data_IF_315497718175
#
_entry.id   IF_315497718175
#
_cell.length_a   1.000
_cell.length_b   1.000
_cell.length_c   1.000
_cell.angle_alpha   90.00
_cell.angle_beta   90.00
_cell.angle_gamma   90.00
#
_symmetry.space_group_name_H-M   'P 1'
#
loop_
_entity.id
_entity.type
_entity.pdbx_description
1 polymer ?
#
# COMPACT_ATOMS: atom_id res chain seq x y z
N UNK A 1 15.77 -24.20 13.67
CA UNK A 1 14.72 -23.37 12.41
C UNK A 1 13.59 -24.49 11.61
N UNK A 2 12.41 -23.51 11.16
CA UNK A 2 12.02 -24.45 9.84
C UNK A 2 11.69 -23.20 8.49
N UNK A 3 11.88 -23.17 7.65
CA UNK A 3 11.68 -22.60 6.42
C UNK A 3 10.96 -23.29 5.64
N UNK A 4 9.38 -22.64 5.18
CA UNK A 4 8.32 -23.37 4.40
C UNK A 4 8.25 -22.24 3.20
N UNK A 5 7.76 -23.10 2.43
CA UNK A 5 7.44 -22.40 0.90
C UNK A 5 5.94 -22.91 0.58
N UNK A 6 5.33 -21.44 0.19
CA UNK A 6 3.54 -21.98 0.34
C UNK A 6 3.35 -22.47 -1.44
N UNK A 7 4.21 -23.20 -2.18
CA UNK A 7 3.50 -23.83 -3.31
C UNK A 7 2.24 -24.62 -3.02
N UNK A 8 1.88 -25.36 -2.06
CA UNK A 8 0.41 -26.13 -2.16
C UNK A 8 -0.25 -25.07 -1.03
N UNK A 9 -0.28 -23.86 -0.69
CA UNK A 9 -0.87 -23.51 0.73
C UNK A 9 -0.94 -24.01 1.88
N UNK A 10 0.56 -24.45 2.54
CA UNK A 10 0.55 -25.00 3.61
C UNK A 10 1.42 -24.44 4.22
N UNK A 11 2.60 -23.58 3.73
CA UNK A 11 3.64 -23.24 4.45
C UNK A 11 3.85 -22.66 5.57
N UNK A 12 2.43 -21.93 6.32
CA UNK A 12 1.99 -21.70 7.76
C UNK A 12 1.58 -22.60 8.81
N UNK A 13 0.84 -23.86 8.08
CA UNK A 13 0.91 -24.96 8.73
C UNK A 13 2.42 -26.20 9.28
N UNK A 14 2.44 -26.38 7.92
CA UNK A 14 3.74 -26.93 8.21
C UNK A 14 4.83 -26.08 9.22
N UNK A 15 5.44 -24.87 8.95
CA UNK A 15 5.86 -24.29 9.82
C UNK A 15 5.24 -24.81 11.29
N UNK A 16 3.72 -24.06 11.72
CA UNK A 16 3.70 -25.08 13.00
C UNK A 16 3.73 -26.23 13.03
N UNK A 17 3.98 -27.08 12.47
CA UNK A 17 4.40 -28.55 12.50
C UNK A 17 5.63 -28.20 13.19
N UNK A 18 6.28 -28.00 12.36
CA UNK A 18 7.88 -27.99 12.80
C UNK A 18 7.78 -27.10 14.04
N UNK A 19 7.31 -26.32 14.81
CA UNK A 19 7.27 -25.47 16.03
C UNK A 19 7.08 -27.01 17.16
N UNK A 20 5.66 -27.65 16.66
CA UNK A 20 5.05 -28.86 17.30
C UNK A 20 6.47 -29.65 17.59
N UNK A 21 7.01 -29.76 16.45
CA UNK A 21 8.11 -30.86 17.00
C UNK A 21 9.45 -30.48 17.04
N UNK A 22 9.39 -29.41 17.70
CA UNK A 22 10.86 -29.02 19.08
C UNK A 22 11.58 -27.36 17.97
N UNK A 23 11.23 -27.18 16.70
CA UNK A 23 11.84 -25.98 16.33
C UNK A 23 11.36 -24.52 16.72
N UNK A 24 12.59 -23.86 17.13
CA UNK A 24 12.17 -22.67 18.00
C UNK A 24 12.24 -21.18 17.25
N UNK A 25 12.37 -21.34 15.47
CA UNK A 25 13.23 -20.33 14.41
C UNK A 25 12.07 -20.92 13.68
N UNK A 26 11.17 -19.58 13.21
CA UNK A 26 10.33 -19.65 11.88
C UNK A 26 11.16 -18.73 11.03
N UNK A 27 11.89 -19.03 9.85
CA UNK A 27 11.74 -18.14 8.84
C UNK A 27 10.21 -18.27 8.11
N UNK A 28 10.27 -16.58 8.15
CA UNK A 28 9.14 -16.24 7.09
C UNK A 28 9.15 -14.89 6.66
N UNK A 29 8.08 -14.44 6.24
CA UNK A 29 7.85 -12.87 5.48
C UNK A 29 6.87 -12.11 5.50
N UNK A 30 6.53 -10.95 5.92
CA UNK A 30 5.43 -10.21 5.95
C UNK A 30 4.09 -10.26 4.17
N UNK A 31 3.17 -10.56 4.66
CA UNK A 31 2.67 -11.13 3.63
C UNK A 31 2.88 -12.32 2.69
N UNK A 32 3.82 -13.08 2.93
CA UNK A 32 3.72 -14.20 3.08
C UNK A 32 5.03 -14.44 1.19
N UNK A 33 5.69 -13.30 1.66
CA UNK A 33 6.13 -12.94 -0.03
C UNK A 33 7.43 -13.69 0.21
N UNK A 34 8.09 -14.24 -1.55
CA UNK A 34 8.89 -14.77 -1.31
C UNK A 34 8.70 -15.46 -3.11
N UNK A 35 10.08 -16.73 -3.30
CA UNK A 35 9.97 -17.39 -4.72
C UNK A 35 8.28 -18.12 -4.92
N UNK A 36 8.51 -18.39 -6.11
CA UNK A 36 7.03 -18.77 -6.51
C UNK A 36 5.90 -18.70 -5.58
N UNK A 37 5.41 -19.47 -4.92
CA UNK A 37 3.97 -19.29 -4.46
C UNK A 37 4.23 -18.64 -3.39
N UNK A 38 5.23 -18.18 -2.67
CA UNK A 38 5.77 -17.02 -1.61
C UNK A 38 6.33 -18.17 -0.17
N UNK A 39 6.30 -17.59 0.89
CA UNK A 39 7.13 -18.84 1.79
C UNK A 39 5.82 -18.53 3.42
N UNK A 40 5.94 -18.38 4.27
CA UNK A 40 5.20 -18.81 5.72
C UNK A 40 5.15 -17.41 5.84
N UNK A 41 3.37 -16.71 6.28
CA UNK A 41 3.45 -15.20 6.34
C UNK A 41 2.93 -15.13 7.69
N UNK A 42 4.48 -14.15 8.15
CA UNK A 42 4.67 -13.69 9.31
C UNK A 42 3.55 -13.81 10.40
N UNK A 43 2.29 -12.74 9.69
CA UNK A 43 1.23 -12.30 10.54
C UNK A 43 0.48 -13.65 10.71
N UNK A 44 0.16 -14.63 10.07
CA UNK A 44 -0.65 -15.83 9.99
C UNK A 44 0.22 -16.34 11.15
N UNK A 45 1.30 -16.64 10.96
CA UNK A 45 2.52 -17.48 12.43
C UNK A 45 2.16 -16.95 13.20
N UNK A 46 2.39 -15.36 13.55
CA UNK A 46 2.28 -14.95 15.09
C UNK A 46 0.84 -15.10 15.61
N UNK A 47 0.06 -14.85 14.83
CA UNK A 47 -1.45 -15.20 15.49
C UNK A 47 -2.29 -16.48 15.73
N UNK A 48 -1.26 -17.20 15.11
CA UNK A 48 -1.83 -18.47 15.00
C UNK A 48 -1.42 -18.79 16.91
N UNK A 49 0.04 -18.41 16.99
CA UNK A 49 0.55 -18.62 18.31
C UNK A 49 -0.21 -18.13 19.50
N UNK A 50 -0.58 -16.73 19.05
CA UNK A 50 -1.07 -15.86 20.19
C UNK A 50 -2.65 -15.79 20.31
N UNK A 51 -3.41 -16.79 19.28
CA UNK A 51 -4.38 -16.79 19.27
C UNK A 51 -4.61 -18.41 19.87
N UNK A 52 -4.07 -19.41 19.63
CA UNK A 52 -3.59 -20.57 20.38
C UNK A 52 -3.12 -21.00 21.31
N UNK A 53 -2.67 -20.13 22.30
CA UNK A 53 -1.69 -20.84 23.64
C UNK A 53 -1.94 -21.91 24.24
N UNK A 54 -3.29 -22.63 23.76
CA UNK A 54 -3.82 -24.25 24.40
C UNK A 54 -2.84 -24.97 23.74
N UNK A 55 -2.87 -24.71 22.14
CA UNK A 55 -2.15 -25.93 21.33
C UNK A 55 -0.51 -25.40 20.89
N UNK A 56 -0.33 -24.12 20.90
CA UNK A 56 0.98 -23.65 20.85
C UNK A 56 1.50 -22.38 22.08
N UNK A 57 1.99 -23.57 23.24
CA UNK A 57 2.51 -22.95 24.16
C UNK A 57 3.97 -22.08 24.37
N UNK A 58 3.48 -21.29 23.61
CA UNK A 58 4.62 -20.17 22.64
C UNK A 58 4.48 -18.68 23.20
N UNK A 59 5.62 -18.05 23.05
CA UNK A 59 5.68 -16.34 23.01
C UNK A 59 6.47 -15.96 22.00
N UNK A 60 6.42 -14.78 21.12
CA UNK A 60 6.78 -14.20 20.27
C UNK A 60 7.08 -12.93 20.79
N UNK A 61 8.54 -12.04 20.62
CA UNK A 61 8.36 -10.75 20.83
C UNK A 61 7.72 -10.03 19.81
N UNK A 62 7.05 -10.15 18.82
CA UNK A 62 6.02 -9.86 17.64
C UNK A 62 5.53 -8.85 17.93
N UNK A 63 5.21 -7.24 18.22
CA UNK A 63 4.13 -6.74 18.48
C UNK A 63 2.81 -6.90 17.48
N UNK A 64 2.15 -7.44 18.17
CA UNK A 64 0.84 -7.62 16.50
C UNK A 64 0.20 -6.33 16.13
N UNK A 65 0.08 -5.49 17.26
CA UNK A 65 -0.58 -3.88 16.62
C UNK A 65 -0.02 -3.67 16.17
N UNK A 66 1.27 -4.09 15.30
CA UNK A 66 1.93 -3.51 14.28
C UNK A 66 2.01 -3.98 12.57
N UNK A 67 0.85 -5.00 13.16
CA UNK A 67 1.00 -6.55 11.87
C UNK A 67 0.23 -5.34 10.73
N UNK A 68 -0.77 -4.94 10.65
CA UNK A 68 -2.06 -4.13 9.35
C UNK A 68 -0.55 -2.83 8.84
N UNK A 69 -0.04 -2.39 9.39
CA UNK A 69 0.81 -1.33 9.28
C UNK A 69 1.98 -2.03 8.53
N UNK A 70 2.85 -2.93 9.23
CA UNK A 70 3.92 -3.34 8.01
C UNK A 70 3.54 -4.29 7.05
N UNK A 71 2.43 -4.85 7.03
CA UNK A 71 1.74 -5.55 5.99
C UNK A 71 1.51 -4.18 4.59
N UNK A 72 0.98 -2.79 5.28
CA UNK A 72 0.74 -1.87 4.41
C UNK A 72 1.73 -1.78 3.63
N UNK A 73 3.28 -1.16 4.57
CA UNK A 73 4.42 -0.66 4.11
C UNK A 73 5.03 -1.69 3.17
N UNK A 74 5.36 -3.26 3.07
CA UNK A 74 5.76 -3.93 2.12
C UNK A 74 4.54 -4.03 0.87
N UNK A 75 3.54 -4.22 1.17
CA UNK A 75 2.80 -4.00 -0.19
C UNK A 75 3.02 -2.77 -1.14
N UNK A 76 3.19 -1.69 -0.09
CA UNK A 76 3.14 -0.38 -1.18
C UNK A 76 5.07 -0.16 -1.77
N UNK A 77 6.24 -0.82 -1.14
CA UNK A 77 7.27 -0.85 -1.12
C UNK A 77 7.78 -1.80 -2.36
N UNK A 78 6.63 -2.88 -2.64
CA UNK A 78 6.93 -3.80 -3.40
C UNK A 78 6.27 -4.22 -4.48
N UNK A 79 5.02 -3.26 -4.39
CA UNK A 79 3.94 -3.19 -5.04
C UNK A 79 3.13 -4.05 -5.73
N UNK A 80 3.65 -5.32 -4.38
CA UNK A 80 2.32 -6.68 -4.81
C UNK A 80 1.04 -6.45 -3.63
N UNK A 81 0.02 -5.78 -4.17
CA UNK A 81 -0.71 -5.77 -3.60
C UNK A 81 -1.48 -6.88 -2.74
N UNK A 82 -2.05 -6.92 -1.54
CA UNK A 82 -2.13 -8.01 -0.29
C UNK A 82 -4.37 -8.32 -1.06
N UNK A 83 -3.99 -9.41 -0.99
CA UNK A 83 -5.46 -9.64 -1.40
C UNK A 83 -6.22 -9.57 -0.01
N UNK A 84 -7.85 -9.33 -0.59
CA UNK A 84 -8.96 -8.67 -0.18
C UNK A 84 -9.20 -9.63 1.28
N UNK A 85 -9.34 -11.34 0.77
CA UNK A 85 -9.50 -12.11 1.69
C UNK A 85 -8.46 -12.66 2.44
N UNK A 86 -6.36 -11.96 2.13
CA UNK A 86 -5.55 -12.71 3.04
C UNK A 86 -6.10 -12.02 4.75
N UNK A 87 -5.23 -13.69 5.25
CA UNK A 87 -5.60 -13.87 6.51
C UNK A 87 -5.07 -12.88 7.28
N UNK A 88 -5.73 -12.13 8.65
CA UNK A 88 -4.89 -11.24 8.95
C UNK A 88 -4.64 -9.78 8.79
N UNK A 89 -4.58 -9.64 7.47
CA UNK A 89 -4.08 -8.13 7.07
C UNK A 89 -5.14 -8.03 6.07
N UNK A 90 -5.56 -8.37 5.42
CA UNK A 90 -6.62 -8.23 4.30
C UNK A 90 -7.72 -7.42 4.80
N UNK A 91 -8.50 -6.98 3.50
CA UNK A 91 -9.23 -5.94 3.67
C UNK A 91 -10.52 -6.60 4.45
N UNK A 92 -11.23 -7.68 4.39
CA UNK A 92 -12.23 -8.30 4.61
C UNK A 92 -12.13 -9.04 6.25
N UNK A 93 -10.82 -9.22 6.09
CA UNK A 93 -10.08 -10.17 7.47
C UNK A 93 -11.32 -9.96 8.49
N UNK A 94 -11.92 -9.05 8.90
CA UNK A 94 -12.65 -8.53 10.26
C UNK A 94 -14.16 -8.30 9.34
N UNK A 95 -14.45 -8.48 8.45
CA UNK A 95 -15.65 -7.60 7.52
C UNK A 95 -16.95 -9.10 7.29
N UNK A 96 -17.65 -8.79 8.01
CA UNK A 96 -19.06 -9.64 8.50
C UNK A 96 -20.77 -8.92 7.54
N UNK A 97 -20.76 -9.75 6.23
CA UNK A 97 -22.22 -9.51 5.67
C UNK A 97 -23.13 -10.25 5.82
N UNK A 98 -23.04 -11.37 6.44
CA UNK A 98 -24.42 -11.78 6.68
C UNK A 98 -25.19 -11.21 8.28
N UNK A 99 -26.38 -11.37 8.44
CA UNK A 99 -26.91 -10.59 9.13
C UNK A 99 -27.35 -11.89 10.15
N UNK A 100 -27.08 -13.05 10.52
CA UNK A 100 -27.08 -14.48 11.49
C UNK A 100 -25.60 -14.15 11.75
N UNK A 101 -24.39 -13.62 11.18
CA UNK A 101 -23.45 -13.56 11.83
C UNK A 101 -22.92 -12.17 12.79
N UNK A 102 -23.84 -10.84 12.22
CA UNK A 102 -24.17 -9.67 13.10
C UNK A 102 -24.76 -10.11 14.23
N UNK A 103 -26.23 -10.67 13.85
CA UNK A 103 -26.88 -11.45 15.09
C UNK A 103 -25.98 -12.43 16.54
N UNK A 104 -25.33 -12.94 16.06
CA UNK A 104 -24.11 -13.80 16.44
C UNK A 104 -23.35 -12.92 17.25
N UNK A 105 -22.40 -12.03 16.52
CA UNK A 105 -21.52 -10.61 17.54
C UNK A 105 -22.28 -10.22 18.19
N UNK A 106 -23.32 -9.83 17.97
CA UNK A 106 -24.31 -8.70 19.21
C UNK A 106 -24.52 -9.78 20.33
N UNK A 107 -24.41 -10.86 20.09
CA UNK A 107 -24.72 -11.96 21.44
C UNK A 107 -23.07 -12.47 22.01
N UNK A 108 -22.69 -12.54 21.44
CA UNK A 108 -21.07 -12.81 21.95
C UNK A 108 -19.91 -12.85 20.49
N UNK A 109 -19.01 -11.91 20.75
CA UNK A 109 -17.98 -11.56 19.86
C UNK A 109 -17.39 -13.21 19.44
N UNK A 110 -17.04 -13.57 20.58
CA UNK A 110 -16.25 -14.33 20.64
C UNK A 110 -16.77 -15.50 19.70
N UNK A 111 -17.79 -15.92 19.25
CA UNK A 111 -18.78 -16.68 18.39
C UNK A 111 -17.79 -17.17 17.02
N UNK A 112 -17.60 -15.88 16.56
CA UNK A 112 -17.00 -15.75 15.40
C UNK A 112 -15.71 -14.89 15.16
N UNK A 113 -15.59 -14.53 15.97
CA UNK A 113 -14.06 -13.76 15.72
C UNK A 113 -12.87 -14.46 16.87
N UNK A 114 -11.74 -14.74 16.29
CA UNK A 114 -11.10 -15.63 17.56
C UNK A 114 -9.71 -14.71 17.18
N UNK A 115 -10.11 -13.47 17.05
CA UNK A 115 -8.96 -12.35 17.34
C UNK A 115 -9.81 -10.94 17.24
N UNK A 116 -9.68 -10.01 17.71
CA UNK A 116 -10.29 -8.53 17.57
C UNK A 116 -9.41 -7.74 16.28
N UNK A 117 -9.78 -6.19 15.77
CA UNK A 117 -9.54 -6.04 14.68
C UNK A 117 -8.55 -4.93 15.34
N UNK A 118 -8.58 -4.35 16.53
CA UNK A 118 -7.40 -4.20 17.27
C UNK A 118 -6.37 -4.87 17.81
N UNK A 119 -6.17 -6.04 17.97
CA UNK A 119 -5.04 -7.01 18.48
C UNK A 119 -4.46 -7.00 16.93
N UNK A 120 -4.72 -6.70 15.79
CA UNK A 120 -3.63 -6.54 15.08
C UNK A 120 -3.32 -5.22 14.42
N UNK A 121 -4.00 -3.96 14.98
CA UNK A 121 -3.52 -2.83 15.00
C UNK A 121 -4.87 -2.07 13.61
N UNK A 122 -5.46 -2.89 13.68
CA UNK A 122 -6.72 -2.32 12.94
C UNK A 122 -7.89 -1.47 13.83
N UNK A 123 -7.87 -0.38 14.04
CA UNK A 123 -8.72 0.60 14.49
C UNK A 123 -10.56 0.55 13.78
N UNK A 124 -11.46 0.02 14.78
CA UNK A 124 -12.66 0.85 14.31
C UNK A 124 -12.65 2.23 14.57
N UNK A 125 -13.34 3.00 13.05
CA UNK A 125 -12.98 4.01 13.11
C UNK A 125 -14.35 4.55 12.68
N UNK A 126 -15.36 5.22 13.29
CA UNK A 126 -16.52 6.12 13.46
C UNK A 126 -16.61 7.19 12.90
N UNK A 127 -15.32 8.08 12.56
CA UNK A 127 -15.38 9.52 11.91
C UNK A 127 -15.54 9.16 10.67
N UNK A 128 -16.45 9.72 9.75
CA UNK A 128 -16.58 9.93 8.60
C UNK A 128 -15.96 11.18 7.99
N UNK A 129 -15.31 11.38 7.46
CA UNK A 129 -14.66 12.79 6.92
C UNK A 129 -14.84 13.08 6.34
N UNK A 130 -15.49 14.62 5.46
CA UNK A 130 -15.51 15.22 4.74
C UNK A 130 -15.40 16.80 4.39
N UNK A 131 -15.74 17.82 3.15
CA UNK A 131 -15.17 19.07 3.38
C UNK A 131 -15.86 19.96 4.34
N UNK A 132 -15.82 19.88 5.12
CA UNK A 132 -16.57 20.22 6.44
C UNK A 132 -15.39 20.04 7.81
N UNK A 133 -14.45 18.87 7.34
CA UNK A 133 -13.44 18.41 8.69
C UNK A 133 -12.71 19.80 8.56
N UNK A 134 -11.98 19.76 9.97
CA UNK A 134 -10.78 20.92 10.18
C UNK A 134 -9.86 20.00 10.00
N UNK A 135 -8.75 20.90 9.95
CA UNK A 135 -7.03 20.74 9.92
C UNK A 135 -7.21 20.08 11.24
N UNK A 136 -7.11 20.31 12.18
CA UNK A 136 -7.51 19.60 13.82
C UNK A 136 -7.99 18.07 13.83
N UNK A 137 -8.97 17.78 13.44
CA UNK A 137 -9.81 16.83 13.01
C UNK A 137 -9.09 15.43 11.56
N UNK A 138 -8.65 16.36 11.24
CA UNK A 138 -7.96 15.53 10.20
C UNK A 138 -6.56 15.19 10.55
N UNK A 139 -5.68 15.69 11.41
CA UNK A 139 -4.70 15.46 12.11
C UNK A 139 -4.90 14.33 13.51
N UNK A 140 -6.07 13.99 14.37
CA UNK A 140 -6.31 13.11 14.55
C UNK A 140 -6.74 11.92 14.29
N UNK A 141 -7.35 12.20 12.80
CA UNK A 141 -7.43 10.94 12.28
C UNK A 141 -6.35 10.51 11.63
N UNK A 142 -5.42 11.23 10.95
CA UNK A 142 -3.81 10.52 10.65
C UNK A 142 -3.31 9.72 12.01
N UNK A 143 -3.30 10.49 13.21
CA UNK A 143 -2.77 9.67 14.31
C UNK A 143 -3.54 8.74 14.89
N UNK A 144 -5.16 8.47 14.55
CA UNK A 144 -5.45 7.22 14.60
C UNK A 144 -5.36 6.11 13.47
N UNK A 145 -5.04 6.88 12.09
CA UNK A 145 -4.49 5.85 11.64
C UNK A 145 -2.90 5.03 11.56
N UNK A 146 -2.57 5.27 12.61
CA UNK A 146 -1.10 5.11 12.72
C UNK A 146 0.31 5.82 12.35
N UNK A 147 -0.04 7.24 11.64
CA UNK A 147 0.58 8.28 11.47
C UNK A 147 0.80 9.69 12.28
N UNK A 148 1.11 9.33 13.81
CA UNK A 148 1.49 10.40 14.78
C UNK A 148 2.35 11.41 14.79
N UNK A 149 3.65 11.23 13.90
CA UNK A 149 4.87 11.67 13.68
C UNK A 149 4.78 12.58 12.95
N UNK A 150 4.32 12.85 12.07
CA UNK A 150 4.01 13.69 10.71
C UNK A 150 4.18 15.42 11.06
N UNK A 151 5.04 15.70 10.48
CA UNK A 151 5.59 17.38 9.98
C UNK A 151 4.27 17.52 9.86
N UNK A 152 4.18 18.84 10.07
CA UNK A 152 3.38 19.95 10.11
C UNK A 152 3.07 20.63 8.68
N UNK A 153 4.11 20.42 7.66
CA UNK A 153 3.98 20.62 6.51
C UNK A 153 3.56 19.19 5.91
N UNK A 154 3.79 18.16 5.83
CA UNK A 154 3.27 17.25 5.81
C UNK A 154 1.64 17.20 5.64
N UNK A 155 1.30 17.10 7.09
CA UNK A 155 0.00 17.30 7.41
C UNK A 155 -0.95 18.63 6.36
N UNK A 156 0.08 19.58 6.21
CA UNK A 156 -0.78 20.54 5.46
C UNK A 156 -0.88 20.11 3.82
N UNK A 157 0.14 19.57 3.19
CA UNK A 157 -0.04 18.99 2.02
C UNK A 157 -0.93 18.05 2.31
N UNK A 158 -1.05 17.08 2.65
CA UNK A 158 -1.95 16.14 2.73
C UNK A 158 -3.60 16.04 3.20
N UNK A 159 -3.86 17.99 3.81
CA UNK A 159 -4.90 18.26 4.16
C UNK A 159 -5.33 18.62 2.97
N UNK A 160 -4.65 19.73 2.06
CA UNK A 160 -5.05 20.43 0.95
C UNK A 160 -5.70 19.49 0.12
N UNK A 161 -4.83 18.07 -0.26
CA UNK A 161 -5.26 17.45 -1.21
C UNK A 161 -6.52 16.59 -0.86
N UNK A 162 -6.80 16.28 0.46
CA UNK A 162 -7.68 15.77 0.79
C UNK A 162 -9.43 16.74 0.87
N UNK A 163 -8.71 17.93 1.04
CA UNK A 163 -9.85 19.19 0.57
C UNK A 163 -10.51 19.09 -0.50
N UNK A 164 -9.45 19.10 -1.87
CA UNK A 164 -9.37 18.73 -2.98
C UNK A 164 -10.43 17.72 -3.50
N UNK A 165 -10.20 16.43 -2.44
CA UNK A 165 -10.97 15.31 -3.02
C UNK A 165 -12.28 15.10 -2.45
N UNK A 166 -12.55 16.22 -1.22
CA UNK A 166 -13.74 15.44 -0.45
C UNK A 166 -14.02 17.21 -1.39
N UNK A 167 -14.35 17.51 -2.16
CA UNK A 167 -15.05 18.32 -2.93
C UNK A 167 -15.56 17.00 -4.03
N UNK A 168 -14.65 16.11 -4.32
CA UNK A 168 -15.00 15.65 -6.03
C UNK A 168 -16.04 14.13 -5.41
N UNK A 169 -15.44 14.08 -4.01
CA UNK A 169 -16.14 12.71 -3.57
C UNK A 169 -17.17 13.36 -2.52
N UNK A 170 -18.29 12.50 -2.71
CA UNK A 170 -19.34 12.28 -2.04
C UNK A 170 -19.32 11.64 -0.29
N UNK A 171 -18.51 10.66 -0.26
CA UNK A 171 -17.98 9.94 1.03
C UNK A 171 -15.97 9.70 0.84
N UNK A 172 -16.04 10.48 1.67
CA UNK A 172 -13.93 10.05 1.81
C UNK A 172 -14.15 8.67 3.26
N UNK A 173 -12.86 7.97 2.29
CA UNK A 173 -12.86 7.10 3.53
C UNK A 173 -11.63 7.22 3.85
N UNK A 174 -11.13 5.85 4.65
CA UNK A 174 -9.81 5.60 5.54
C UNK A 174 -8.89 5.70 4.63
N UNK A 175 -9.09 4.71 3.54
CA UNK A 175 -8.16 4.19 2.59
C UNK A 175 -8.32 5.07 1.67
N UNK A 176 -8.63 6.47 1.24
CA UNK A 176 -8.35 7.19 0.44
C UNK A 176 -7.20 8.61 1.20
N UNK A 177 -7.79 8.77 2.50
CA UNK A 177 -6.64 9.49 3.40
C UNK A 177 -4.99 8.59 3.91
N UNK A 178 -5.05 7.36 4.14
CA UNK A 178 -4.05 6.88 3.67
C UNK A 178 -3.10 6.72 2.48
N UNK A 179 -4.06 6.98 1.19
CA UNK A 179 -3.58 6.95 -0.21
C UNK A 179 -3.02 8.38 -0.19
N UNK A 180 -3.51 9.10 -0.06
CA UNK A 180 -3.24 11.12 0.47
C UNK A 180 -1.88 11.43 1.23
N UNK A 181 -1.73 10.59 2.35
CA UNK A 181 -0.29 10.47 3.11
C UNK A 181 0.56 9.58 2.43
N UNK A 182 0.92 8.64 2.17
CA UNK A 182 1.54 7.91 1.35
C UNK A 182 2.01 8.88 0.23
N UNK A 183 1.62 8.93 -0.68
CA UNK A 183 1.80 9.94 -1.70
C UNK A 183 2.50 11.11 -1.24
N UNK A 184 2.05 11.85 -0.42
CA UNK A 184 2.31 13.37 0.38
C UNK A 184 4.09 12.76 0.93
N UNK A 185 4.27 11.81 1.58
CA UNK A 185 5.43 11.46 1.90
C UNK A 185 6.52 11.13 1.02
N UNK A 186 5.88 10.20 -0.50
CA UNK A 186 6.88 9.93 -0.95
C UNK A 186 7.06 11.67 -1.83
N UNK A 187 6.11 12.50 -1.83
CA UNK A 187 6.30 13.66 -2.82
C UNK A 187 7.58 14.67 -1.62
N UNK A 188 6.92 14.78 -0.26
CA UNK A 188 8.32 15.58 0.15
C UNK A 188 9.49 15.37 0.61
N UNK A 189 10.00 13.95 0.30
CA UNK A 189 11.67 13.43 0.34
C UNK A 189 12.22 13.99 -1.12
N UNK A 190 11.55 14.79 -2.45
CA UNK A 190 12.71 15.03 -3.45
C UNK A 190 11.81 16.41 -4.05
N UNK A 191 13.35 16.90 -4.67
CA UNK A 191 12.48 17.78 -5.53
C UNK A 191 12.03 17.23 -6.82
N UNK A 192 10.41 16.78 -6.99
CA UNK A 192 10.25 16.50 -8.02
C UNK A 192 10.69 16.89 -9.43
N UNK A 193 11.88 15.95 -10.15
CA UNK A 193 12.44 16.72 -11.69
C UNK A 193 10.97 16.76 -12.71
N UNK A 194 10.17 16.10 -12.77
CA UNK A 194 9.11 16.14 -13.54
C UNK A 194 7.94 16.36 -12.69
N UNK A 195 7.18 17.21 -13.22
CA UNK A 195 5.66 17.98 -12.61
C UNK A 195 4.42 17.81 -13.61
N UNK A 196 3.76 17.06 -13.70
CA UNK A 196 2.52 17.11 -14.35
C UNK A 196 2.02 18.55 -14.23
N UNK A 197 1.67 19.17 -14.99
CA UNK A 197 0.77 20.42 -15.20
C UNK A 197 -0.30 20.48 -15.85
N UNK A 198 -1.15 19.68 -17.41
CA UNK A 198 -2.04 19.61 -17.91
C UNK A 198 -1.31 18.25 -18.49
N UNK A 199 -3.01 17.40 -18.78
CA UNK A 199 -3.06 16.60 -19.43
C UNK A 199 -4.92 16.89 -19.90
N UNK A 200 -5.06 16.10 -21.81
CA UNK A 200 -5.91 15.96 -22.58
C UNK A 200 -5.87 14.61 -22.81
N UNK A 201 -6.43 13.97 -22.38
CA UNK A 201 -6.87 12.49 -23.61
C UNK A 201 -7.96 12.56 -24.70
N UNK A 202 -7.68 12.24 -25.71
CA UNK A 202 -8.83 12.02 -26.86
C UNK A 202 -8.74 10.83 -26.80
N UNK A 203 -9.78 9.95 -26.59
CA UNK A 203 -10.27 8.68 -26.82
C UNK A 203 -11.55 8.26 -27.62
N UNK A 204 -11.52 7.07 -28.18
CA UNK A 204 -12.47 6.64 -29.16
C UNK A 204 -12.38 5.79 -29.75
N UNK A 205 -13.54 4.84 -30.42
CA UNK A 205 -13.44 3.60 -31.06
C UNK A 205 -13.32 3.69 -32.18
N UNK A 206 -11.70 2.78 -32.75
CA UNK A 206 -11.96 2.77 -33.95
C UNK A 206 -10.72 3.98 -34.58
N UNK A 207 -10.21 4.75 -33.73
CA UNK A 207 -9.30 5.51 -34.38
C UNK A 207 -7.92 5.86 -33.02
N UNK A 208 -6.82 5.70 -33.02
CA UNK A 208 -5.55 5.74 -32.58
C UNK A 208 -5.56 7.29 -31.12
N UNK A 209 -5.71 6.41 -29.95
CA UNK A 209 -5.41 7.53 -28.85
C UNK A 209 -4.52 8.56 -28.83
N UNK A 210 -5.13 9.45 -28.78
CA UNK A 210 -4.04 11.13 -28.37
C UNK A 210 -4.47 11.24 -26.99
N UNK A 211 -3.04 11.95 -26.68
CA UNK A 211 -2.41 12.17 -24.92
C UNK A 211 -1.97 13.77 -25.78
N UNK A 212 -2.17 15.07 -25.32
CA UNK A 212 -1.57 16.23 -25.16
C UNK A 212 -1.34 16.40 -23.59
N UNK A 213 0.10 16.55 -23.15
CA UNK A 213 0.86 17.32 -22.20
C UNK A 213 1.40 17.97 -22.08
N UNK A 214 1.29 18.57 -21.04
CA UNK A 214 2.45 19.69 -20.23
C UNK A 214 3.00 19.17 -19.13
N UNK A 215 4.54 19.16 -19.41
CA UNK A 215 5.51 18.90 -17.61
C UNK A 215 6.03 20.12 -17.44
N UNK A 216 6.19 20.08 -16.16
CA UNK A 216 7.58 21.13 -15.56
C UNK A 216 8.27 20.21 -15.11
N UNK A 217 9.73 20.52 -16.22
CA UNK A 217 10.51 19.13 -16.15
C UNK A 217 12.31 20.33 -15.90
N UNK A 218 12.77 20.19 -14.33
CA UNK A 218 13.33 20.96 -13.94
C UNK A 218 12.81 22.45 -14.12
N UNK A 219 12.07 22.98 -13.84
CA UNK A 219 11.84 23.83 -14.04
C UNK A 219 11.70 24.48 -14.97
N UNK A 220 11.20 23.76 -16.28
CA UNK A 220 11.34 24.32 -17.34
C UNK A 220 9.67 23.46 -18.36
N UNK A 221 8.56 24.32 -18.21
CA UNK A 221 7.46 24.07 -18.88
C UNK A 221 7.66 23.61 -20.44
N UNK A 222 7.53 22.38 -20.45
CA UNK A 222 7.13 21.52 -22.03
C UNK A 222 5.92 20.66 -22.15
N UNK A 223 5.69 20.79 -23.70
CA UNK A 223 4.30 19.97 -23.99
C UNK A 223 4.42 19.43 -25.19
N UNK A 224 3.73 18.23 -25.13
CA UNK A 224 3.69 17.15 -26.49
C UNK A 224 2.67 16.80 -26.63
N UNK A 225 2.43 16.35 -27.76
CA UNK A 225 1.31 15.44 -28.25
C UNK A 225 1.56 14.55 -28.99
N UNK A 226 1.22 12.84 -28.52
CA UNK A 226 1.30 11.62 -29.01
C UNK A 226 -0.06 10.97 -29.00
N UNK A 227 0.30 10.17 -29.73
CA UNK A 227 -0.70 9.17 -30.18
C UNK A 227 -0.33 7.71 -29.67
N UNK A 228 -1.21 6.62 -29.00
CA UNK A 228 -0.54 5.64 -28.46
C UNK A 228 -2.07 4.22 -29.07
N UNK A 229 -1.84 2.57 -29.03
CA UNK A 229 -2.84 1.88 -28.98
C UNK A 229 -3.71 2.09 -27.70
N UNK A 230 -3.71 3.22 -26.86
CA UNK A 230 -4.26 3.23 -25.69
C UNK A 230 -3.82 4.75 -25.29
N UNK A 231 -4.69 5.03 -24.14
CA UNK A 231 -4.81 6.20 -23.31
C UNK A 231 -3.74 6.11 -22.43
N UNK A 232 -3.54 5.17 -21.86
CA UNK A 232 -1.99 5.27 -20.83
C UNK A 232 -0.80 5.14 -22.06
N UNK A 233 -0.74 4.33 -23.09
CA UNK A 233 0.34 4.11 -23.89
C UNK A 233 0.58 5.60 -24.65
N UNK A 234 -0.79 6.07 -24.99
CA UNK A 234 -0.25 8.01 -25.39
C UNK A 234 0.11 8.85 -24.89
N UNK A 235 -0.32 8.49 -23.09
CA UNK A 235 0.54 9.22 -22.30
C UNK A 235 1.68 8.83 -21.94
N UNK A 236 2.21 7.74 -22.00
CA UNK A 236 3.80 7.66 -21.65
C UNK A 236 4.59 7.96 -22.65
N UNK A 237 4.43 7.49 -23.67
CA UNK A 237 4.97 8.30 -25.16
C UNK A 237 4.89 9.70 -25.25
N UNK A 238 3.70 10.79 -24.58
CA UNK A 238 4.12 11.85 -24.38
C UNK A 238 5.35 11.83 -23.62
N UNK A 239 5.36 11.56 -22.05
CA UNK A 239 6.68 11.66 -21.15
C UNK A 239 7.60 11.06 -21.75
N UNK A 240 7.88 10.24 -22.13
CA UNK A 240 8.96 9.97 -23.06
C UNK A 240 9.58 10.94 -24.18
N UNK A 241 8.84 11.67 -24.88
CA UNK A 241 9.09 12.58 -26.12
C UNK A 241 9.26 13.83 -24.79
N UNK A 242 8.57 14.13 -23.81
CA UNK A 242 8.91 15.27 -23.11
C UNK A 242 10.29 15.58 -22.40
N UNK A 243 10.70 14.26 -21.50
CA UNK A 243 11.94 13.38 -20.78
C UNK A 243 12.64 12.05 -21.50
N UNK A 244 13.15 12.47 -22.35
CA UNK A 244 13.70 11.18 -23.21
C UNK A 244 14.45 9.87 -22.22
N UNK A 245 14.27 8.67 -22.33
CA UNK A 245 14.54 7.85 -21.35
C UNK A 245 14.52 6.60 -22.45
N UNK A 246 15.69 5.08 -21.89
CA UNK A 246 15.02 3.85 -22.35
C UNK A 246 14.45 2.84 -21.07
N UNK A 247 13.96 3.18 -20.54
CA UNK A 247 12.88 2.18 -19.30
C UNK A 247 12.28 1.40 -20.38
N UNK A 248 11.84 -0.01 -19.44
CA UNK A 248 11.35 -0.99 -20.09
C UNK A 248 10.45 -0.58 -18.78
N UNK A 249 8.94 -0.68 -19.27
CA UNK A 249 7.45 -0.90 -18.37
C UNK A 249 7.46 -2.17 -18.11
N UNK A 250 8.08 -2.88 -16.64
CA UNK A 250 7.65 -4.32 -15.88
C UNK A 250 6.39 -4.48 -15.26
N UNK A 251 5.80 -3.84 -15.15
CA UNK A 251 4.61 -3.66 -14.56
C UNK A 251 3.62 -2.19 -14.34
N UNK A 252 2.11 -2.50 -15.05
CA UNK A 252 1.51 -1.51 -14.47
C UNK A 252 0.43 -1.96 -14.45
N UNK A 253 -0.49 -1.35 -13.03
CA UNK A 253 -1.44 -2.12 -12.63
C UNK A 253 -2.83 -0.65 -11.54
N UNK A 254 -3.76 -1.48 -11.76
CA UNK A 254 -4.55 0.15 -11.00
C UNK A 254 -5.39 -0.58 -10.19
N UNK A 255 -5.75 -0.11 -8.94
CA UNK A 255 -6.42 -0.27 -7.54
C UNK A 255 -7.40 0.44 -7.63
N UNK A 256 -8.11 0.17 -7.91
CA UNK A 256 -9.89 0.72 -6.93
C UNK A 256 -9.20 0.68 -5.51
N UNK A 257 -9.32 2.35 -4.76
CA UNK A 257 -9.01 2.36 -3.30
C UNK A 257 -10.19 2.12 -2.41
N UNK A 258 -11.24 2.86 -3.22
CA UNK A 258 -12.53 3.02 -2.61
C UNK A 258 -13.37 2.20 -3.61
N UNK A 259 -15.08 2.23 -3.11
CA UNK A 259 -15.76 2.02 -4.25
C UNK A 259 -16.96 3.00 -4.65
N UNK A 260 -17.82 2.35 -5.80
CA UNK A 260 -18.40 3.50 -6.87
C UNK A 260 -17.65 4.46 -7.93
N UNK A 261 -18.52 5.39 -8.16
CA UNK A 261 -18.18 6.04 -10.02
C UNK A 261 -17.12 6.43 -9.71
N UNK A 262 -17.01 7.54 -8.45
CA UNK A 262 -16.05 8.61 -7.91
C UNK A 262 -15.17 7.45 -7.39
N UNK A 263 -14.50 6.41 -7.41
CA UNK A 263 -13.62 6.01 -6.98
C UNK A 263 -12.20 6.42 -7.19
N UNK A 264 -11.34 6.91 -6.02
CA UNK A 264 -10.09 6.78 -5.91
C UNK A 264 -9.62 5.47 -6.88
N UNK A 265 -8.45 5.63 -7.45
CA UNK A 265 -7.51 4.53 -7.51
C UNK A 265 -6.03 4.80 -7.61
N UNK A 266 -5.74 3.84 -7.39
CA UNK A 266 -4.16 3.81 -7.08
C UNK A 266 -3.52 3.16 -8.23
N UNK A 267 -2.45 3.46 -8.45
CA UNK A 267 -1.79 3.29 -10.24
C UNK A 267 -0.11 3.08 -9.87
N UNK A 268 0.19 2.06 -9.49
CA UNK A 268 1.39 1.35 -9.24
C UNK A 268 2.79 1.22 -10.79
N UNK A 269 3.12 1.49 -11.23
CA UNK A 269 4.07 1.59 -12.32
C UNK A 269 5.26 0.65 -11.52
N UNK A 270 6.13 -0.18 -12.62
CA UNK A 270 7.25 -0.39 -12.24
C UNK A 270 8.23 -0.67 -13.81
N UNK A 271 9.10 0.43 -13.69
CA UNK A 271 10.05 0.28 -14.90
C UNK A 271 11.17 -0.12 -14.52
N UNK A 272 11.97 -0.68 -15.06
CA UNK A 272 13.44 -1.27 -15.45
C UNK A 272 14.07 -0.56 -16.32
N UNK A 273 15.28 -0.55 -15.84
CA UNK A 273 16.89 0.43 -17.11
C UNK A 273 18.29 -0.02 -16.49
N UNK A 274 18.72 -0.83 -17.57
CA UNK A 274 20.28 -1.03 -16.86
C UNK A 274 20.37 -2.26 -15.77
N UNK A 275 18.75 -2.65 -15.92
CA UNK A 275 19.18 -3.87 -14.48
C UNK A 275 18.54 -3.46 -13.34
N UNK A 276 18.18 -2.09 -13.12
CA UNK A 276 17.81 -1.08 -11.86
C UNK A 276 16.22 -1.02 -12.27
N UNK A 277 15.38 -1.53 -10.82
CA UNK A 277 13.97 -2.06 -11.13
C UNK A 277 13.71 -0.53 -10.11
N UNK A 278 12.61 0.22 -10.67
CA UNK A 278 12.24 1.55 -9.59
C UNK A 278 10.50 0.77 -9.95
N UNK A 279 9.95 1.41 -8.48
CA UNK A 279 8.55 1.44 -8.53
C UNK A 279 8.59 2.70 -8.04
N UNK A 280 7.35 3.20 -8.87
CA UNK A 280 6.38 4.69 -8.48
C UNK A 280 5.09 4.59 -8.44
N UNK A 281 4.17 5.57 -7.38
CA UNK A 281 3.04 5.08 -6.88
C UNK A 281 2.27 6.14 -7.41
N UNK A 282 0.66 6.54 -7.42
CA UNK A 282 -0.09 7.84 -7.18
C UNK A 282 -1.51 7.72 -7.45
N UNK A 283 -2.17 8.14 -7.05
CA UNK A 283 -3.42 8.40 -6.49
C UNK A 283 -4.37 9.12 -7.01
N UNK A 284 -5.12 9.23 -7.61
CA UNK A 284 -6.73 10.45 -7.86
C UNK A 284 -7.72 9.70 -8.29
N UNK A 285 -8.63 10.56 -8.63
CA UNK A 285 -10.24 9.98 -9.03
C UNK A 285 -10.18 9.35 -10.44
N UNK A 286 -9.12 10.49 -11.08
CA UNK A 286 -8.91 9.91 -12.56
C UNK A 286 -7.78 9.07 -12.75
N UNK A 287 -7.33 8.00 -13.57
CA UNK A 287 -6.72 7.05 -13.20
C UNK A 287 -5.75 7.55 -14.77
N UNK A 288 -5.93 8.20 -15.36
CA UNK A 288 -4.88 8.59 -16.73
C UNK A 288 -4.06 9.78 -15.93
N UNK A 289 -4.68 10.52 -15.11
CA UNK A 289 -3.77 11.53 -13.81
C UNK A 289 -2.86 10.97 -13.14
N UNK A 290 -3.32 9.86 -12.41
CA UNK A 290 -2.89 8.80 -11.57
C UNK A 290 -1.59 7.60 -12.02
N UNK A 291 -1.79 7.84 -13.46
CA UNK A 291 -1.14 6.88 -14.49
C UNK A 291 0.24 7.76 -14.53
N UNK A 292 -0.21 9.23 -15.02
CA UNK A 292 0.99 10.21 -15.57
C UNK A 292 1.63 10.70 -14.32
N UNK A 293 1.15 10.93 -13.02
CA UNK A 293 2.30 10.47 -11.70
C UNK A 293 2.67 9.75 -11.49
N UNK A 294 2.22 8.43 -11.54
CA UNK A 294 2.76 7.47 -10.76
C UNK A 294 4.18 7.25 -11.49
N UNK A 295 3.55 7.59 -13.29
CA UNK A 295 4.95 7.20 -14.11
C UNK A 295 6.14 8.23 -14.14
N UNK A 296 5.86 9.54 -14.07
CA UNK A 296 6.89 10.84 -13.86
C UNK A 296 7.39 10.60 -12.71
N UNK A 297 6.57 9.97 -11.17
CA UNK A 297 7.52 9.83 -9.91
C UNK A 297 8.57 8.84 -10.15
N UNK A 298 8.35 7.57 -10.83
CA UNK A 298 9.10 6.77 -11.41
C UNK A 298 10.77 6.83 -11.88
N UNK A 299 10.28 7.83 -12.96
CA UNK A 299 11.15 8.37 -13.86
C UNK A 299 11.89 9.76 -13.19
N UNK A 300 11.17 10.36 -12.00
CA UNK A 300 12.11 11.60 -11.41
C UNK A 300 13.30 10.26 -10.39
N UNK A 301 12.88 9.30 -9.96
CA UNK A 301 13.70 8.62 -8.87
C UNK A 301 14.98 8.07 -9.37
N UNK A 302 14.88 8.19 -10.77
CA UNK A 302 15.99 7.23 -11.31
C UNK A 302 16.96 8.14 -11.66
N UNK A 303 16.86 9.22 -11.59
CA UNK A 303 17.68 10.77 -12.37
C UNK A 303 18.88 10.72 -11.00
N UNK A 304 19.22 9.99 -10.27
CA UNK A 304 20.32 10.56 -9.29
C UNK A 304 20.10 10.87 -7.66
N UNK A 305 19.13 10.90 -7.42
CA UNK A 305 18.68 10.12 -5.68
C UNK A 305 18.86 9.36 -5.35
N UNK A 306 19.36 9.17 -3.74
CA UNK A 306 19.63 7.67 -3.35
C UNK A 306 18.41 7.18 -2.86
N UNK A 307 18.32 5.92 -2.89
CA UNK A 307 17.09 5.24 -2.78
C UNK A 307 16.20 5.55 -1.39
N UNK A 308 15.32 5.82 -1.13
CA UNK A 308 14.46 5.16 -0.08
C UNK A 308 14.13 4.59 0.53
N UNK A 309 15.13 3.33 0.15
CA UNK A 309 14.98 2.03 0.78
C UNK A 309 15.35 2.02 2.14
N UNK A 310 16.06 3.10 2.89
CA UNK A 310 16.69 3.07 4.74
C UNK A 310 16.07 4.10 5.25
N UNK A 311 15.34 4.90 4.71
CA UNK A 311 14.99 6.25 6.04
C UNK A 311 13.97 5.94 6.53
N UNK A 312 12.82 5.63 5.30
CA UNK A 312 11.13 5.30 5.90
C UNK A 312 11.06 4.11 6.78
N UNK A 313 11.35 3.12 6.04
CA UNK A 313 11.81 1.69 7.20
C UNK A 313 12.31 1.53 7.98
N UNK A 314 13.74 2.79 8.35
CA UNK A 314 14.50 3.16 9.42
C UNK A 314 13.99 3.87 10.32
N UNK A 315 12.71 4.24 9.94
CA UNK A 315 12.27 5.71 10.79
C UNK A 315 10.69 5.22 11.43
N UNK A 316 10.39 4.11 11.21
CA UNK A 316 9.19 3.08 11.67
C UNK A 316 9.95 1.68 12.20
N UNK A 317 11.46 1.49 11.68
CA UNK A 317 11.45 -0.30 12.23
C UNK A 317 12.16 -0.44 13.96
N UNK A 318 12.51 1.07 13.76
CA UNK A 318 13.43 0.67 15.52
C UNK A 318 12.56 0.00 16.49
N UNK A 319 11.39 0.34 17.04
CA UNK A 319 10.08 -0.55 17.33
C UNK A 319 9.49 -1.62 16.83
N UNK A 320 9.57 -1.67 14.81
CA UNK A 320 8.84 -2.61 14.50
C UNK A 320 9.18 -3.96 14.08
N UNK A 321 10.04 -3.79 14.00
CA UNK A 321 10.60 -5.54 13.70
C UNK A 321 12.24 -5.21 13.06
N UNK A 322 13.26 -6.13 12.97
CA UNK A 322 14.07 -6.36 12.29
C UNK A 322 13.81 -7.51 11.77
N UNK A 323 13.85 -6.51 10.66
CA UNK A 323 13.49 -7.77 8.66
C UNK A 323 14.26 -8.77 8.77
N UNK A 324 15.08 -9.41 10.12
CA UNK A 324 15.13 -10.40 9.67
C UNK A 324 13.87 -11.77 9.52
N UNK A 325 14.57 -12.33 9.00
CA UNK A 325 13.25 -13.53 8.32
C UNK A 325 12.98 -14.71 9.41
N UNK A 326 13.76 -14.70 10.73
CA UNK A 326 13.20 -15.23 11.90
C UNK A 326 12.59 -14.44 13.09
N UNK A 327 11.45 -15.49 13.44
CA UNK A 327 10.62 -15.18 14.76
C UNK A 327 11.01 -16.41 15.42
N UNK A 328 11.43 -16.05 16.55
CA UNK A 328 11.98 -17.10 17.81
C UNK A 328 11.00 -16.97 18.65
N UNK A 329 10.87 -18.15 19.07
CA UNK A 329 9.70 -18.72 19.89
C UNK A 329 10.33 -18.83 21.60
N UNK A 330 9.87 -18.43 22.73
CA UNK A 330 10.74 -18.54 23.92
C UNK A 330 8.61 -19.68 24.43
N UNK A 331 9.38 -20.49 25.34
CA UNK A 331 8.19 -21.34 25.79
C UNK A 331 7.37 -20.45 27.12
N UNK A 332 6.62 -20.78 27.48
CA UNK A 332 5.53 -19.64 28.26
C UNK A 332 5.39 -21.11 29.47
#
# INVERSE_FOLDING_TARGET
STHCHNDLGLAVANSLAGVQSGARQIECTINGLGERAGNAALEEVVMAIKTRPDLMPYETGINTILLNKASKIVSNATGFPVQYNKAIVGKNAFAHEAGIHQDGMLKNRQTYEIMTPESVGVKQTSLVMGKHSGRHAFKDKLNSLGYPDLTDDVVGNAFAKFMVLADKKKHVYDEDIIALIDDSLVLDNKANIIALKSLKVFAGTGEPQRAEMTLDVNGQIKSASETGDGPVDAIFKCIKKLYPHDVNLQLYQVHAVTEGTDAQATVSVRIEENGKTTVGQAADTDTLVASANAFSITSSIKSGYPRLTNLSLKACLPECLPMTKEVWLTPT
#
